data_IF_286365235340
#
_entry.id   IF_286365235340
#
_cell.length_a   1.000
_cell.length_b   1.000
_cell.length_c   1.000
_cell.angle_alpha   90.00
_cell.angle_beta   90.00
_cell.angle_gamma   90.00
#
_symmetry.space_group_name_H-M   'P 1'
#
loop_
_entity.id
_entity.type
_entity.pdbx_description
1 polymer ?
#
# COMPACT_ATOMS: atom_id res chain seq x y z
N UNK A 1 8.76 1.08 28.96
CA UNK A 1 7.44 1.04 29.09
C UNK A 1 6.58 -0.07 30.09
N UNK A 2 6.80 -1.13 29.96
CA UNK A 2 5.97 -2.35 30.87
C UNK A 2 7.58 -2.63 31.90
N UNK A 3 8.43 -1.83 32.18
CA UNK A 3 9.39 -2.85 33.06
C UNK A 3 10.51 -3.64 32.50
N UNK A 4 11.41 -3.52 33.18
CA UNK A 4 12.77 -5.09 32.16
C UNK A 4 12.24 -6.33 32.22
N UNK A 5 11.44 -6.70 33.03
CA UNK A 5 10.80 -8.11 33.17
C UNK A 5 10.11 -8.08 31.36
N UNK A 6 9.09 -7.69 31.25
CA UNK A 6 8.20 -7.33 30.10
C UNK A 6 9.57 -7.36 28.50
N UNK A 7 10.46 -6.05 29.05
CA UNK A 7 11.34 -5.41 27.95
C UNK A 7 12.22 -7.12 27.44
N UNK A 8 12.55 -7.85 28.82
CA UNK A 8 13.11 -9.29 29.08
C UNK A 8 12.95 -10.13 27.52
N UNK A 9 11.35 -10.65 28.19
CA UNK A 9 10.37 -11.45 27.21
C UNK A 9 10.45 -11.02 25.81
N UNK A 10 10.16 -9.62 25.47
CA UNK A 10 9.92 -9.01 24.33
C UNK A 10 11.50 -9.04 23.23
N UNK A 11 12.68 -9.28 24.04
CA UNK A 11 14.01 -9.18 23.59
C UNK A 11 14.22 -10.47 22.87
N UNK A 12 14.03 -11.48 23.91
CA UNK A 12 14.02 -13.12 23.61
C UNK A 12 12.97 -13.22 22.27
N UNK A 13 11.73 -12.77 21.69
CA UNK A 13 10.90 -12.69 21.26
C UNK A 13 11.47 -12.44 19.21
N UNK A 14 12.06 -11.24 19.83
CA UNK A 14 12.54 -10.39 19.08
C UNK A 14 13.75 -11.51 18.28
N UNK A 15 14.86 -11.81 19.49
CA UNK A 15 15.96 -12.59 19.02
C UNK A 15 16.01 -13.83 18.17
N UNK A 16 14.63 -14.25 19.20
CA UNK A 16 14.02 -15.81 18.16
C UNK A 16 13.49 -15.47 16.68
N UNK A 17 13.02 -14.61 16.31
CA UNK A 17 12.91 -14.17 14.80
C UNK A 17 14.06 -13.60 14.04
N UNK A 18 15.13 -12.83 14.85
CA UNK A 18 16.52 -12.59 13.71
C UNK A 18 17.09 -14.01 13.91
N UNK A 19 17.37 -14.79 14.87
CA UNK A 19 17.89 -16.35 14.10
C UNK A 19 17.46 -16.99 13.34
N UNK A 20 15.84 -17.22 13.32
CA UNK A 20 15.25 -17.74 12.20
C UNK A 20 15.31 -17.01 11.03
N UNK A 21 15.10 -15.78 11.02
CA UNK A 21 15.77 -14.83 9.57
C UNK A 21 17.26 -15.24 9.29
N UNK A 22 18.04 -15.81 10.22
CA UNK A 22 19.45 -15.99 9.65
C UNK A 22 20.06 -17.32 9.23
N UNK A 23 18.56 -18.41 9.68
CA UNK A 23 19.36 -19.84 9.25
C UNK A 23 19.60 -20.13 10.48
N UNK A 24 19.77 -19.64 11.60
CA UNK A 24 20.40 -20.31 12.58
C UNK A 24 19.36 -20.76 13.62
N UNK A 25 18.77 -21.96 13.10
CA UNK A 25 17.61 -22.72 13.78
C UNK A 25 18.39 -23.35 15.13
N UNK A 26 19.41 -24.21 15.18
CA UNK A 26 20.31 -24.15 16.42
C UNK A 26 19.78 -23.69 17.68
N UNK A 27 19.96 -22.42 17.42
CA UNK A 27 20.42 -21.17 18.18
C UNK A 27 18.62 -21.19 19.02
N UNK A 28 17.62 -21.07 17.68
CA UNK A 28 16.08 -20.58 17.66
C UNK A 28 15.62 -21.55 18.45
N UNK A 29 16.16 -22.95 18.07
CA UNK A 29 15.29 -24.01 18.77
C UNK A 29 15.25 -23.70 20.50
N UNK A 30 16.57 -23.34 20.98
CA UNK A 30 16.88 -23.30 22.31
C UNK A 30 16.09 -22.04 23.15
N UNK A 31 15.81 -21.18 22.26
CA UNK A 31 15.37 -20.09 23.03
C UNK A 31 14.12 -20.04 23.03
N UNK A 32 13.45 -19.20 24.12
CA UNK A 32 12.39 -19.04 24.59
C UNK A 32 11.64 -20.75 25.70
N UNK A 33 12.93 -21.31 25.98
CA UNK A 33 12.79 -22.64 26.85
C UNK A 33 12.17 -23.74 25.51
N UNK A 34 12.76 -23.41 24.26
CA UNK A 34 12.27 -24.66 23.39
C UNK A 34 11.16 -24.74 23.39
N UNK A 35 10.10 -24.09 23.36
CA UNK A 35 9.28 -23.16 22.98
C UNK A 35 8.67 -23.68 21.06
N UNK A 36 9.76 -23.11 20.41
CA UNK A 36 9.79 -22.66 19.26
C UNK A 36 10.80 -24.25 18.39
N UNK A 37 10.77 -25.08 19.05
CA UNK A 37 11.22 -25.87 18.21
C UNK A 37 10.30 -27.13 17.45
N UNK A 38 9.38 -27.41 18.05
CA UNK A 38 8.49 -27.98 17.12
C UNK A 38 7.54 -27.22 15.70
N UNK A 39 8.27 -25.97 15.66
CA UNK A 39 7.69 -25.27 14.57
C UNK A 39 8.78 -25.31 13.68
N UNK A 40 10.33 -25.30 14.14
CA UNK A 40 11.19 -25.75 13.01
C UNK A 40 11.53 -26.80 12.41
N UNK A 41 10.76 -27.55 11.83
CA UNK A 41 10.77 -28.61 11.00
C UNK A 41 11.25 -28.62 9.78
N UNK A 42 11.13 -27.49 8.84
CA UNK A 42 11.68 -27.28 7.58
C UNK A 42 11.41 -25.53 7.06
N UNK A 43 12.41 -25.19 6.32
CA UNK A 43 12.22 -23.46 5.61
C UNK A 43 11.02 -23.19 5.91
N UNK A 44 9.91 -23.77 5.43
CA UNK A 44 8.45 -23.03 4.95
C UNK A 44 7.77 -22.81 6.45
N UNK A 45 7.95 -24.01 7.30
CA UNK A 45 7.62 -23.43 8.65
C UNK A 45 8.45 -22.69 9.08
N UNK A 46 9.66 -22.24 9.63
CA UNK A 46 10.23 -21.79 10.04
C UNK A 46 10.38 -20.25 9.40
N UNK A 47 9.81 -20.17 8.41
CA UNK A 47 9.21 -18.65 7.49
C UNK A 47 8.28 -18.42 7.94
N UNK A 48 7.08 -18.86 7.71
CA UNK A 48 6.20 -18.77 8.80
C UNK A 48 6.27 -18.83 9.93
N UNK A 49 6.95 -19.09 10.94
CA UNK A 49 6.95 -19.24 12.22
C UNK A 49 7.64 -17.47 11.92
N UNK A 50 8.51 -17.49 11.42
CA UNK A 50 8.93 -16.01 11.67
C UNK A 50 8.41 -14.85 11.11
N UNK A 51 7.12 -15.09 10.63
CA UNK A 51 6.13 -13.74 9.95
C UNK A 51 5.22 -13.42 11.37
N UNK A 52 5.15 -14.88 11.35
CA UNK A 52 3.85 -14.93 12.91
C UNK A 52 4.69 -14.32 14.16
N UNK A 53 5.58 -14.42 14.35
CA UNK A 53 6.92 -13.30 15.61
C UNK A 53 6.82 -12.18 15.08
N UNK A 54 6.85 -11.87 13.68
CA UNK A 54 6.97 -10.57 13.19
C UNK A 54 5.71 -9.86 13.34
N UNK A 55 4.82 -10.39 13.50
CA UNK A 55 3.25 -9.88 13.83
C UNK A 55 3.18 -9.67 14.61
N UNK A 56 3.49 -10.73 16.03
CA UNK A 56 3.12 -10.26 17.13
C UNK A 56 4.43 -9.33 17.83
N UNK A 57 5.55 -8.64 17.35
CA UNK A 57 6.46 -7.94 17.80
C UNK A 57 5.50 -6.35 17.44
N UNK A 58 5.25 -6.53 16.14
CA UNK A 58 4.69 -5.61 15.69
C UNK A 58 3.46 -4.46 16.40
N UNK A 59 2.56 -5.70 16.65
CA UNK A 59 1.11 -5.89 17.53
C UNK A 59 1.64 -5.02 18.98
N UNK A 60 2.70 -5.23 19.42
CA UNK A 60 3.39 -4.60 20.68
C UNK A 60 2.81 -2.98 20.21
N UNK A 61 3.87 -2.60 19.84
CA UNK A 61 3.88 -1.03 18.98
C UNK A 61 1.98 -0.37 18.83
N UNK A 62 1.50 -1.31 17.81
CA UNK A 62 0.25 -0.75 17.72
C UNK A 62 -0.71 -0.82 18.80
N UNK A 63 -0.78 -1.70 19.91
CA UNK A 63 -1.67 -1.98 20.97
C UNK A 63 -1.31 -0.73 22.01
N UNK A 64 0.58 -0.60 22.26
CA UNK A 64 0.46 0.11 22.86
C UNK A 64 0.47 2.11 22.57
N UNK A 65 0.44 1.97 21.11
CA UNK A 65 -0.25 3.45 20.66
C UNK A 65 -1.35 3.66 20.52
N UNK A 66 -2.22 2.62 20.59
CA UNK A 66 -3.74 2.38 20.23
C UNK A 66 -4.47 3.95 20.42
N UNK A 67 -5.53 4.42 19.61
CA UNK A 67 -6.17 5.47 20.17
C UNK A 67 -7.62 5.01 21.03
N UNK A 68 -7.86 3.45 20.81
CA UNK A 68 -8.95 2.77 21.81
C UNK A 68 -7.92 2.05 23.26
N UNK A 69 -9.00 2.16 24.26
CA UNK A 69 -8.77 1.71 25.21
C UNK A 69 -8.42 0.07 24.87
N UNK A 70 -7.35 -0.49 25.95
CA UNK A 70 -6.68 -1.43 26.05
C UNK A 70 -5.42 -1.43 27.11
N UNK A 71 -5.47 -3.10 27.59
CA UNK A 71 -4.48 -2.91 28.77
C UNK A 71 -2.92 -2.42 28.75
N UNK A 72 -2.77 -2.70 27.19
CA UNK A 72 -1.20 -2.37 27.16
C UNK A 72 -1.29 -1.38 26.53
N UNK A 73 -1.67 -0.39 26.75
CA UNK A 73 -2.21 1.22 26.26
C UNK A 73 -1.35 1.88 26.68
N UNK A 74 -0.30 2.10 26.47
CA UNK A 74 0.69 3.98 27.55
C UNK A 74 0.52 5.10 26.56
N UNK A 75 0.84 6.48 27.43
CA UNK A 75 0.25 7.50 26.90
C UNK A 75 1.55 7.96 26.34
N UNK A 76 2.78 7.62 27.05
CA UNK A 76 4.00 8.30 26.17
C UNK A 76 4.07 7.71 24.84
N UNK A 77 3.43 6.52 24.36
CA UNK A 77 3.69 5.76 23.04
C UNK A 77 2.34 6.49 21.71
N UNK A 78 1.21 6.88 22.96
CA UNK A 78 0.05 7.04 22.30
C UNK A 78 0.72 8.73 21.64
N UNK A 79 1.68 9.47 22.47
CA UNK A 79 2.08 10.54 21.60
C UNK A 79 3.32 10.28 21.32
N UNK A 80 3.42 8.96 20.19
CA UNK A 80 4.12 8.71 19.74
C UNK A 80 6.05 8.91 19.65
N UNK A 81 6.28 8.51 21.07
CA UNK A 81 7.53 8.50 21.06
C UNK A 81 8.78 7.59 20.94
N UNK A 82 8.15 6.11 20.10
CA UNK A 82 8.81 5.45 19.84
C UNK A 82 9.18 5.84 18.28
N UNK A 83 8.55 6.24 17.82
CA UNK A 83 8.06 7.17 16.36
C UNK A 83 8.88 8.19 16.32
N UNK A 84 8.88 9.20 17.39
CA UNK A 84 9.70 10.24 17.06
C UNK A 84 11.18 9.74 17.48
N UNK A 85 11.55 9.16 18.20
CA UNK A 85 12.82 8.79 18.81
C UNK A 85 13.54 8.26 17.46
N UNK A 86 12.56 7.38 16.53
CA UNK A 86 13.20 6.83 15.62
C UNK A 86 13.29 7.99 14.58
N UNK A 87 12.37 8.88 14.37
CA UNK A 87 12.49 9.82 13.24
C UNK A 87 14.03 10.48 13.61
N UNK A 88 14.34 10.97 14.37
CA UNK A 88 15.25 11.78 15.45
C UNK A 88 16.87 11.12 15.30
N UNK A 89 16.69 9.79 15.36
CA UNK A 89 18.01 9.39 15.06
C UNK A 89 18.05 9.16 13.67
N UNK A 90 17.54 8.76 12.42
CA UNK A 90 17.24 8.92 11.12
C UNK A 90 17.80 10.46 10.36
N UNK A 91 17.37 11.82 11.46
CA UNK A 91 18.29 12.58 10.96
C UNK A 91 19.26 12.96 10.95
N UNK A 92 19.26 12.48 12.41
CA UNK A 92 20.82 12.31 13.09
C UNK A 92 22.17 11.47 12.27
N UNK A 93 21.66 10.30 11.70
CA UNK A 93 22.16 9.55 11.02
C UNK A 93 22.06 10.15 9.42
N UNK A 94 21.08 10.92 8.84
CA UNK A 94 21.30 11.51 7.44
C UNK A 94 22.49 13.06 7.70
N UNK A 95 22.53 13.70 8.87
CA UNK A 95 23.15 14.79 9.30
C UNK A 95 24.81 14.30 8.65
N UNK A 96 25.17 12.89 9.79
CA UNK A 96 26.35 12.64 9.89
C UNK A 96 26.61 11.89 8.83
N UNK A 97 25.70 11.51 7.88
CA UNK A 97 26.13 10.58 6.47
C UNK A 97 26.56 12.23 5.41
N UNK A 98 25.44 13.06 5.51
CA UNK A 98 25.99 14.26 4.75
C UNK A 98 27.37 14.94 4.94
N UNK A 99 27.75 15.20 6.76
CA UNK A 99 29.14 15.60 6.90
C UNK A 99 30.36 14.90 6.06
N UNK A 100 29.98 13.70 5.87
CA UNK A 100 31.15 12.66 5.23
C UNK A 100 31.19 13.27 3.76
N UNK A 101 30.62 13.72 3.15
CA UNK A 101 30.09 14.46 1.56
C UNK A 101 29.39 13.03 1.30
N UNK A 102 28.60 12.56 1.61
CA UNK A 102 27.81 11.80 0.46
C UNK A 102 26.33 12.32 0.56
N UNK A 103 25.48 11.95 -0.25
CA UNK A 103 24.37 12.64 -0.65
C UNK A 103 22.90 11.60 0.01
N UNK A 104 21.94 11.68 1.15
CA UNK A 104 20.68 11.05 1.34
C UNK A 104 19.87 11.29 0.56
N UNK A 105 19.45 10.24 -0.57
CA UNK A 105 19.16 10.64 -1.51
C UNK A 105 16.55 10.23 -0.92
N UNK A 106 17.04 9.19 0.08
CA UNK A 106 15.87 8.79 0.63
C UNK A 106 16.18 8.12 1.86
N UNK A 107 14.92 8.62 3.11
CA UNK A 107 15.16 8.28 4.10
C UNK A 107 13.10 7.66 4.56
N UNK A 108 12.95 6.24 4.97
CA UNK A 108 11.50 6.00 4.94
C UNK A 108 11.58 5.07 6.11
N UNK A 109 11.25 5.60 7.51
CA UNK A 109 11.01 4.93 8.93
C UNK A 109 12.65 4.66 9.67
N UNK A 110 12.91 3.58 8.59
CA UNK A 110 13.96 3.05 9.29
C UNK A 110 15.53 2.53 8.14
N UNK A 111 14.96 3.03 7.12
CA UNK A 111 15.96 2.64 5.89
C UNK A 111 16.37 3.84 5.55
N UNK A 112 17.65 3.91 5.14
CA UNK A 112 18.81 4.99 4.40
C UNK A 112 19.35 4.83 3.13
N UNK A 113 19.24 5.78 1.94
CA UNK A 113 19.58 5.05 0.85
C UNK A 113 20.42 6.45 -0.10
N UNK A 114 21.97 5.78 0.16
CA UNK A 114 23.10 6.76 -0.08
C UNK A 114 23.43 6.22 -1.93
N UNK A 115 22.94 7.19 -2.51
CA UNK A 115 24.02 7.09 -3.70
C UNK A 115 25.40 6.90 -3.71
N UNK A 116 25.97 6.13 -4.57
CA UNK A 116 27.53 5.94 -4.34
C UNK A 116 28.23 5.79 -3.29
N UNK A 117 27.24 4.37 -2.29
CA UNK A 117 27.73 4.52 -1.26
C UNK A 117 28.92 3.55 -1.42
N UNK A 118 29.91 3.96 -0.59
CA UNK A 118 31.26 2.69 -0.57
C UNK A 118 31.22 1.66 0.97
N UNK A 119 31.69 1.08 0.48
CA UNK A 119 32.29 0.02 1.39
C UNK A 119 32.08 0.84 3.17
N UNK A 120 32.79 1.47 3.37
CA UNK A 120 33.41 2.66 4.50
C UNK A 120 32.50 3.40 5.22
N UNK A 121 30.98 3.83 4.20
CA UNK A 121 29.93 4.68 4.30
C UNK A 121 28.66 3.55 4.99
N UNK A 122 28.99 2.38 3.87
CA UNK A 122 27.87 1.51 5.05
C UNK A 122 28.45 1.16 6.70
N UNK A 123 29.99 0.86 6.22
CA UNK A 123 30.42 0.23 7.36
C UNK A 123 30.18 1.62 9.08
N UNK A 124 30.26 2.76 8.98
CA UNK A 124 29.56 4.05 9.43
C UNK A 124 28.38 3.57 9.63
N UNK A 125 27.62 3.54 8.96
CA UNK A 125 26.13 3.16 9.14
C UNK A 125 25.83 2.27 10.16
N UNK A 126 26.46 1.10 9.90
CA UNK A 126 26.05 0.42 10.82
C UNK A 126 26.42 0.28 12.19
N UNK A 127 27.80 0.79 12.00
CA UNK A 127 28.32 1.21 13.80
C UNK A 127 27.70 2.38 14.41
N UNK A 128 27.51 3.32 13.47
CA UNK A 128 26.62 4.39 14.07
C UNK A 128 25.44 3.60 14.81
N UNK A 129 24.67 3.27 14.21
CA UNK A 129 23.23 2.72 14.34
C UNK A 129 23.53 1.82 15.86
N UNK A 130 24.55 0.94 15.76
CA UNK A 130 25.08 0.21 16.93
C UNK A 130 25.59 1.19 18.01
N UNK A 131 25.94 2.29 18.00
CA UNK A 131 26.25 3.19 18.75
C UNK A 131 24.91 3.48 19.75
N UNK A 132 23.17 3.38 19.11
CA UNK A 132 22.48 4.05 19.44
C UNK A 132 21.21 2.52 19.85
N UNK A 133 22.01 1.81 19.85
CA UNK A 133 21.60 0.15 20.62
C UNK A 133 20.51 0.15 19.01
N UNK A 134 20.48 0.42 17.85
CA UNK A 134 20.03 -0.42 16.20
C UNK A 134 20.86 -0.86 15.62
N UNK A 135 20.86 -1.97 14.89
CA UNK A 135 21.00 -3.12 13.70
C UNK A 135 20.91 -2.71 12.71
N UNK A 136 21.79 -1.90 12.01
CA UNK A 136 21.38 -1.93 10.28
C UNK A 136 22.05 -3.19 9.47
N UNK A 137 21.76 -3.64 8.63
CA UNK A 137 22.21 -4.18 7.61
C UNK A 137 21.98 -3.30 6.03
N UNK A 138 23.31 -4.03 5.72
CA UNK A 138 23.30 -3.34 4.09
C UNK A 138 22.39 -4.54 3.61
N UNK A 139 21.10 -3.84 3.11
CA UNK A 139 20.36 -4.97 2.79
C UNK A 139 19.87 -4.94 1.12
N UNK A 140 20.53 -3.99 0.33
CA UNK A 140 20.68 -4.05 -1.12
C UNK A 140 21.43 -2.66 -1.58
N UNK A 141 22.58 -3.13 -3.21
CA UNK A 141 23.00 -2.44 -3.95
C UNK A 141 21.64 -1.69 -5.34
N UNK A 142 21.23 -1.08 -5.27
CA UNK A 142 20.42 -0.62 -6.68
C UNK A 142 21.36 -0.26 -7.93
N UNK A 143 21.43 -0.81 -9.18
CA UNK A 143 22.06 -0.25 -10.26
C UNK A 143 21.28 1.14 -10.44
N UNK A 144 19.93 0.92 -10.56
CA UNK A 144 19.31 2.28 -10.69
C UNK A 144 17.75 2.48 -10.48
N UNK A 145 17.65 3.64 -9.27
CA UNK A 145 16.55 3.53 -9.09
C UNK A 145 15.34 5.31 -8.68
N UNK A 146 14.25 5.26 -9.32
CA UNK A 146 13.40 6.48 -9.43
C UNK A 146 12.60 6.98 -8.20
N UNK A 147 12.94 7.74 -7.57
CA UNK A 147 12.37 8.13 -6.11
C UNK A 147 10.94 9.11 -6.47
N UNK A 148 9.92 8.75 -7.41
CA UNK A 148 8.15 9.45 -7.60
C UNK A 148 8.35 10.36 -6.77
N UNK A 149 8.46 9.53 -5.35
CA UNK A 149 8.10 10.36 -3.64
C UNK A 149 8.36 10.16 -2.54
N UNK A 150 8.32 10.29 -1.74
CA UNK A 150 8.30 9.57 0.02
C UNK A 150 8.18 8.82 0.25
N UNK A 151 7.38 7.98 -0.60
CA UNK A 151 6.61 6.51 -0.38
C UNK A 151 6.60 5.64 -1.52
N UNK A 152 6.69 6.08 -2.57
CA UNK A 152 6.73 5.18 -3.93
C UNK A 152 8.58 5.50 -4.79
N UNK A 153 8.74 4.20 -5.17
CA UNK A 153 9.82 4.28 -5.63
C UNK A 153 10.45 2.69 -6.61
N UNK A 154 10.81 3.18 -7.43
CA UNK A 154 10.82 1.58 -8.69
C UNK A 154 12.63 1.72 -8.68
N UNK A 155 13.65 0.52 -8.60
CA UNK A 155 14.77 0.59 -8.52
C UNK A 155 15.05 -1.14 -9.33
N UNK A 156 16.29 -0.98 -9.80
CA UNK A 156 17.09 -2.59 -10.48
C UNK A 156 18.00 -3.09 -9.49
N UNK A 157 17.68 -4.12 -8.76
CA UNK A 157 18.69 -4.67 -7.74
C UNK A 157 20.43 -4.86 -9.17
N UNK A 158 21.61 -4.32 -8.34
CA UNK A 158 22.87 -4.44 -9.20
C UNK A 158 23.51 -5.59 -8.62
N UNK A 159 23.44 -5.90 -7.47
CA UNK A 159 24.11 -7.37 -7.00
C UNK A 159 23.36 -8.19 -6.16
N UNK A 160 23.88 -9.45 -5.82
CA UNK A 160 22.81 -10.47 -4.68
C UNK A 160 21.95 -11.54 -4.88
N UNK A 161 21.20 -11.53 -4.55
CA UNK A 161 20.33 -13.20 -4.92
C UNK A 161 19.55 -12.29 -5.92
N UNK A 162 18.99 -11.26 -5.80
CA UNK A 162 17.99 -10.59 -6.44
C UNK A 162 18.53 -10.16 -7.77
N UNK A 163 19.41 -9.73 -8.14
CA UNK A 163 21.16 -8.63 -9.27
C UNK A 163 20.10 -9.10 -10.63
N UNK A 164 19.50 -7.60 -10.80
CA UNK A 164 19.11 -7.82 -12.28
C UNK A 164 17.51 -7.61 -12.29
N UNK A 165 17.06 -7.79 -11.25
CA UNK A 165 15.54 -8.06 -10.86
C UNK A 165 14.85 -6.60 -10.63
N UNK A 166 13.83 -6.61 -10.47
CA UNK A 166 13.22 -5.04 -10.60
C UNK A 166 12.01 -5.10 -8.99
N UNK A 167 12.50 -4.37 -8.62
CA UNK A 167 11.72 -3.82 -7.37
C UNK A 167 10.89 -2.48 -7.21
N UNK A 168 9.69 -2.62 -6.59
CA UNK A 168 8.53 -1.25 -6.67
C UNK A 168 8.05 -1.41 -5.15
N UNK A 169 7.58 -0.29 -4.70
CA UNK A 169 7.25 0.13 -3.79
C UNK A 169 5.69 1.04 -3.86
N UNK A 170 5.03 1.20 -3.51
CA UNK A 170 3.56 2.03 -4.11
C UNK A 170 2.42 0.90 -4.85
N UNK A 171 1.44 1.63 -4.34
CA UNK A 171 0.08 0.62 -5.21
C UNK A 171 0.43 0.55 -7.01
N UNK A 172 0.75 1.90 -7.50
CA UNK A 172 0.89 1.90 -8.45
C UNK A 172 1.89 1.38 -9.14
N UNK A 173 2.62 1.34 -9.07
CA UNK A 173 3.80 0.32 -9.92
C UNK A 173 4.12 -1.48 -9.08
N UNK A 174 3.20 -1.40 -8.30
CA UNK A 174 3.39 -2.96 -7.43
C UNK A 174 2.04 -3.81 -8.13
N UNK A 175 1.20 -2.84 -8.77
CA UNK A 175 0.17 -4.00 -10.01
C UNK A 175 0.63 -4.57 -10.24
N UNK A 176 0.64 -5.64 -10.21
CA UNK A 176 1.30 -7.02 -11.43
C UNK A 176 1.64 -6.72 -12.54
N UNK A 177 0.29 -6.03 -13.73
CA UNK A 177 -0.06 -5.88 -14.60
C UNK A 177 0.95 -4.58 -15.20
N UNK A 178 1.05 -3.62 -14.57
CA UNK A 178 2.05 -2.39 -14.42
C UNK A 178 3.58 -2.88 -14.70
N UNK A 179 4.16 -3.47 -13.59
CA UNK A 179 5.02 -3.53 -13.18
C UNK A 179 5.89 -4.65 -14.29
N UNK A 180 5.14 -6.29 -14.71
CA UNK A 180 5.39 -6.51 -16.00
C UNK A 180 5.70 -6.21 -17.50
N UNK A 181 4.55 -5.09 -17.33
CA UNK A 181 4.73 -3.98 -18.66
C UNK A 181 6.17 -2.85 -18.56
N UNK A 182 5.79 -2.62 -17.67
CA UNK A 182 7.11 -1.19 -17.33
C UNK A 182 8.25 -1.93 -17.23
N UNK A 183 8.86 -3.40 -16.50
CA UNK A 183 10.00 -3.38 -15.62
C UNK A 183 10.26 -4.87 -15.97
N UNK A 184 9.84 -5.55 -15.76
CA UNK A 184 10.07 -7.04 -15.51
C UNK A 184 10.32 -7.60 -17.09
N UNK A 185 8.92 -6.94 -17.94
CA UNK A 185 8.72 -7.39 -19.43
C UNK A 185 8.38 -9.32 -19.53
N UNK A 186 7.94 -9.87 -18.05
CA UNK A 186 7.01 -10.69 -17.86
C UNK A 186 5.81 -11.14 -18.58
N UNK A 187 5.46 -12.25 -19.45
CA UNK A 187 3.75 -12.68 -19.84
C UNK A 187 2.77 -12.37 -19.25
N UNK A 188 1.92 -11.15 -19.76
CA UNK A 188 0.85 -11.11 -19.11
C UNK A 188 -0.12 -11.94 -18.67
N UNK A 189 -0.21 -12.79 -17.80
CA UNK A 189 -0.87 -13.74 -17.35
C UNK A 189 -2.22 -13.37 -16.88
N UNK A 190 -3.84 -13.61 -16.82
CA UNK A 190 -5.12 -14.04 -16.35
C UNK A 190 -4.73 -12.86 -14.98
N UNK A 191 -4.21 -13.73 -13.99
CA UNK A 191 -4.09 -13.75 -12.73
C UNK A 191 -3.30 -11.54 -12.44
N UNK A 192 -3.00 -11.19 -13.51
CA UNK A 192 -2.30 -9.98 -13.58
C UNK A 192 -3.68 -8.74 -13.62
N UNK A 193 -4.79 -9.49 -14.36
CA UNK A 193 -5.52 -8.47 -14.27
C UNK A 193 -6.64 -8.47 -13.51
N UNK A 194 -6.19 -9.55 -11.85
CA UNK A 194 -7.38 -9.63 -11.46
C UNK A 194 -6.97 -8.30 -10.02
N UNK A 195 -8.02 -7.77 -9.18
CA UNK A 195 -7.53 -6.78 -7.93
C UNK A 195 -8.09 -7.23 -7.20
N UNK A 196 -7.51 -7.05 -5.82
CA UNK A 196 -8.11 -7.48 -4.58
C UNK A 196 -8.88 -6.49 -4.17
N UNK A 197 -9.82 -5.95 -4.36
CA UNK A 197 -10.82 -5.11 -3.44
C UNK A 197 -11.17 -5.59 -2.15
N UNK A 198 -11.58 -4.97 -0.78
CA UNK A 198 -11.67 -5.05 -0.19
C UNK A 198 -12.32 -4.07 1.02
N UNK A 199 -13.41 -4.29 2.17
CA UNK A 199 -14.32 -3.23 2.80
C UNK A 199 -14.23 -3.98 3.83
N UNK A 200 -14.51 -3.02 5.06
CA UNK A 200 -15.23 -3.72 6.52
C UNK A 200 -16.62 -3.83 6.85
N UNK A 201 -17.00 -3.41 5.59
CA UNK A 201 -18.31 -3.74 5.73
C UNK A 201 -19.06 -5.23 4.29
N UNK A 202 -19.92 -4.79 3.54
CA UNK A 202 -20.24 -5.81 2.38
C UNK A 202 -19.72 -5.37 1.16
N UNK A 203 -19.53 -5.88 0.20
CA UNK A 203 -19.53 -5.50 -1.40
C UNK A 203 -20.64 -6.03 -2.09
N UNK A 204 -20.75 -5.26 -2.78
CA UNK A 204 -21.77 -5.54 -4.08
C UNK A 204 -21.57 -5.16 -5.20
N UNK A 205 -22.02 -5.82 -6.35
CA UNK A 205 -21.95 -5.60 -7.72
C UNK A 205 -23.55 -5.09 -7.97
N UNK A 206 -23.48 -3.99 -8.57
CA UNK A 206 -24.74 -3.54 -9.14
C UNK A 206 -24.61 -4.07 -10.73
N UNK A 207 -25.49 -4.36 -11.05
CA UNK A 207 -25.54 -5.50 -12.59
C UNK A 207 -26.67 -4.71 -13.30
N UNK A 208 -26.45 -3.44 -13.12
CA UNK A 208 -27.59 -2.36 -14.36
C UNK A 208 -27.07 -2.08 -15.26
N UNK A 209 -26.52 -2.46 -16.07
CA UNK A 209 -26.26 -2.12 -17.52
C UNK A 209 -27.11 -2.17 -18.47
N UNK A 210 -28.15 -3.19 -17.85
CA UNK A 210 -29.58 -3.63 -18.76
C UNK A 210 -31.04 -2.83 -18.28
N UNK A 211 -30.35 -1.94 -17.37
CA UNK A 211 -31.70 -1.80 -16.63
C UNK A 211 -31.73 -0.23 -16.88
N UNK A 212 -33.22 0.22 -16.58
CA UNK A 212 -33.29 1.65 -16.90
C UNK A 212 -32.24 2.85 -15.57
N UNK A 213 -32.19 4.17 -16.72
CA UNK A 213 -31.03 5.16 -16.09
C UNK A 213 -32.33 5.57 -15.10
N UNK A 214 -31.68 5.74 -13.68
CA UNK A 214 -32.54 6.58 -12.89
C UNK A 214 -32.12 7.77 -12.09
N UNK A 215 -30.75 7.95 -12.91
CA UNK A 215 -30.08 9.09 -12.92
C UNK A 215 -30.88 10.19 -12.57
N UNK A 216 -31.74 10.94 -12.81
CA UNK A 216 -32.65 11.96 -12.55
C UNK A 216 -33.69 11.65 -11.68
N UNK A 217 -33.98 10.32 -11.11
CA UNK A 217 -34.62 10.48 -9.65
C UNK A 217 -33.58 10.36 -8.38
N UNK A 218 -32.29 9.66 -8.61
CA UNK A 218 -31.50 10.05 -7.95
C UNK A 218 -30.84 11.54 -7.54
N UNK A 219 -31.17 12.62 -8.48
CA UNK A 219 -30.61 13.63 -8.09
C UNK A 219 -31.48 14.38 -7.65
N UNK A 220 -32.92 13.90 -8.34
CA UNK A 220 -33.97 14.49 -7.45
C UNK A 220 -33.84 14.19 -6.36
N UNK A 221 -33.64 13.01 -5.57
CA UNK A 221 -33.98 13.08 -4.55
C UNK A 221 -33.20 13.26 -3.09
N UNK A 222 -31.87 13.34 -3.94
CA UNK A 222 -30.69 13.87 -3.44
C UNK A 222 -30.62 15.24 -3.34
N UNK A 223 -31.69 16.04 -4.25
CA UNK A 223 -32.15 17.06 -3.67
C UNK A 223 -33.17 17.57 -2.87
N UNK A 224 -34.20 16.96 -2.99
CA UNK A 224 -35.28 16.73 -1.97
C UNK A 224 -34.05 16.84 -0.02
N UNK A 225 -33.23 15.77 -0.37
CA UNK A 225 -32.45 15.21 0.99
C UNK A 225 -32.04 16.68 1.40
N UNK A 226 -31.39 17.59 0.59
CA UNK A 226 -30.92 19.17 0.45
C UNK A 226 -31.95 19.93 1.06
N UNK A 227 -32.92 19.82 0.87
CA UNK A 227 -34.02 20.92 0.82
C UNK A 227 -34.95 20.90 2.14
N UNK A 228 -35.06 19.86 2.27
CA UNK A 228 -35.79 19.30 3.69
C UNK A 228 -35.29 18.52 4.65
N UNK A 229 -35.81 18.55 6.16
CA UNK A 229 -36.53 20.01 5.98
C UNK A 229 -36.16 21.37 6.23
N UNK A 230 -37.35 22.19 6.23
CA UNK A 230 -36.64 23.84 5.85
C UNK A 230 -36.64 24.14 7.31
N UNK A 231 -35.98 25.78 7.05
CA UNK A 231 -35.15 26.52 8.38
C UNK A 231 -36.36 26.30 9.94
N UNK A 232 -37.66 26.22 9.24
CA UNK A 232 -38.25 26.04 10.16
C UNK A 232 -38.71 24.74 11.07
N UNK A 233 -38.02 23.10 10.01
CA UNK A 233 -37.96 22.31 10.53
C UNK A 233 -39.31 21.22 9.75
N UNK A 234 -39.79 22.10 8.72
CA UNK A 234 -40.82 21.59 8.52
C UNK A 234 -40.92 20.90 6.79
N UNK A 235 -41.56 19.65 6.48
CA UNK A 235 -41.72 19.44 5.07
C UNK A 235 -42.88 19.56 4.19
N UNK A 236 -42.98 19.47 3.13
CA UNK A 236 -44.41 19.46 1.90
C UNK A 236 -45.51 18.15 2.54
N UNK A 237 -46.30 18.51 2.52
CA UNK A 237 -47.37 17.53 2.86
C UNK A 237 -47.50 16.17 2.09
N UNK A 238 -46.84 16.17 0.73
CA UNK A 238 -46.55 15.11 0.10
C UNK A 238 -44.89 14.56 -0.02
N UNK A 239 -44.48 15.41 0.94
CA UNK A 239 -42.80 14.45 1.10
C UNK A 239 -42.89 13.19 1.25
N UNK A 240 -43.36 12.56 2.34
CA UNK A 240 -43.36 10.76 2.32
C UNK A 240 -43.58 10.43 0.89
N UNK A 241 -44.80 10.33 0.42
CA UNK A 241 -45.27 10.15 -0.92
C UNK A 241 -44.49 10.18 -2.20
N UNK A 242 -44.18 11.48 -2.38
CA UNK A 242 -43.10 11.87 -3.52
C UNK A 242 -41.31 11.45 -3.47
N UNK A 243 -41.25 11.04 -1.59
CA UNK A 243 -39.78 10.08 -1.81
C UNK A 243 -40.38 8.49 -1.75
N UNK A 244 -41.15 8.29 -1.58
CA UNK A 244 -41.88 6.59 -2.04
C UNK A 244 -41.57 6.80 -3.34
N UNK A 245 -42.35 7.06 -4.16
CA UNK A 245 -41.96 7.73 -5.42
C UNK A 245 -41.23 6.90 -6.23
N UNK A 246 -39.72 7.87 -5.88
CA UNK A 246 -38.81 8.34 -6.19
C UNK A 246 -37.97 6.82 -5.74
N UNK A 247 -37.84 6.60 -4.97
CA UNK A 247 -37.33 5.28 -4.14
C UNK A 247 -37.72 4.07 -5.31
N UNK A 248 -39.10 4.35 -5.19
CA UNK A 248 -39.73 3.24 -6.05
C UNK A 248 -39.05 3.17 -7.46
N UNK A 249 -39.25 4.00 -7.77
CA UNK A 249 -38.31 4.50 -9.37
C UNK A 249 -37.14 4.15 -9.29
N UNK A 250 -36.52 4.38 -8.56
CA UNK A 250 -34.48 4.03 -8.73
C UNK A 250 -34.31 2.80 -8.07
N UNK A 251 -35.46 1.97 -7.59
CA UNK A 251 -34.84 0.48 -7.13
C UNK A 251 -35.25 -0.05 -8.75
N UNK A 252 -35.75 0.31 -9.54
CA UNK A 252 -36.06 -0.10 -11.00
C UNK A 252 -34.69 -0.29 -11.54
N UNK A 253 -33.81 0.47 -11.24
CA UNK A 253 -32.34 1.00 -12.36
C UNK A 253 -31.24 0.17 -11.33
N UNK A 254 -31.47 -0.98 -10.39
CA UNK A 254 -30.27 -1.07 -9.80
C UNK A 254 -30.54 -2.85 -9.28
N UNK A 255 -29.73 -3.68 -9.23
CA UNK A 255 -29.64 -4.99 -9.15
C UNK A 255 -28.31 -4.77 -8.13
N UNK A 256 -28.87 -5.09 -6.87
CA UNK A 256 -27.34 -5.38 -6.43
C UNK A 256 -27.20 -6.95 -5.87
N UNK A 257 -26.06 -7.37 -6.33
CA UNK A 257 -25.84 -8.49 -6.02
C UNK A 257 -24.90 -8.81 -5.33
N UNK A 258 -24.57 -9.52 -3.66
CA UNK A 258 -23.80 -9.53 -2.94
C UNK A 258 -22.87 -10.41 -3.19
N UNK A 259 -21.30 -9.89 -3.01
CA UNK A 259 -19.98 -10.67 -3.20
C UNK A 259 -19.27 -10.52 -2.30
N UNK A 260 -19.47 -10.19 -0.74
CA UNK A 260 -18.49 -10.61 0.72
C UNK A 260 -18.09 -9.31 0.58
N UNK A 261 -16.79 -9.44 1.25
CA UNK A 261 -16.24 -8.35 2.53
C UNK A 261 -14.92 -8.19 1.51
N UNK A 262 -14.63 -9.13 1.10
CA UNK A 262 -13.08 -9.28 0.09
C UNK A 262 -13.30 -10.30 -1.29
N UNK A 263 -12.93 -9.32 -2.24
CA UNK A 263 -13.02 -10.56 -3.65
C UNK A 263 -11.68 -10.09 -4.40
N UNK A 264 -11.41 -10.96 -5.54
CA UNK A 264 -10.80 -10.85 -6.56
C UNK A 264 -11.83 -10.44 -8.08
N UNK A 265 -11.40 -9.67 -8.72
CA UNK A 265 -12.06 -8.44 -9.50
C UNK A 265 -11.65 -8.36 -10.77
N UNK A 266 -12.22 -8.37 -12.03
CA UNK A 266 -11.53 -7.91 -13.21
C UNK A 266 -12.21 -6.92 -13.41
N UNK A 267 -11.72 -5.97 -14.22
CA UNK A 267 -12.47 -4.66 -14.94
C UNK A 267 -13.14 -5.56 -16.09
N UNK A 268 -14.05 -5.20 -16.76
CA UNK A 268 -14.88 -5.51 -17.72
C UNK A 268 -15.09 -4.83 -18.87
N UNK A 269 -15.22 -4.91 -20.15
CA UNK A 269 -15.67 -3.87 -20.93
C UNK A 269 -16.53 -3.65 -20.84
N UNK A 270 -17.27 -2.19 -20.98
CA UNK A 270 -18.85 -1.70 -21.45
C UNK A 270 -19.33 -2.54 -22.35
N UNK A 271 -21.10 -2.91 -21.69
CA UNK A 271 -21.60 -3.91 -22.81
C UNK A 271 -21.70 -5.47 -22.89
N UNK A 272 -20.66 -5.94 -21.61
CA UNK A 272 -19.93 -7.03 -21.63
C UNK A 272 -20.46 -7.69 -20.63
N UNK A 273 -21.77 -7.24 -19.65
CA UNK A 273 -22.13 -7.72 -18.52
C UNK A 273 -21.37 -8.07 -17.44
N UNK A 274 -20.49 -6.64 -17.07
CA UNK A 274 -19.66 -6.19 -15.72
C UNK A 274 -20.83 -5.84 -15.10
N UNK A 275 -20.73 -5.18 -13.71
CA UNK A 275 -21.20 -4.31 -12.19
C UNK A 275 -20.55 -3.70 -11.99
N UNK A 276 -20.97 -2.42 -11.72
CA UNK A 276 -20.62 -0.73 -10.65
C UNK A 276 -20.14 -1.66 -9.49
N UNK A 277 -18.92 -2.01 -8.87
CA UNK A 277 -18.56 -2.24 -7.57
C UNK A 277 -18.76 -1.23 -6.72
N UNK A 278 -19.76 -1.29 -5.39
CA UNK A 278 -20.33 -0.97 -4.24
C UNK A 278 -20.10 -1.25 -3.42
N UNK A 279 -19.54 -0.44 -2.17
CA UNK A 279 -19.32 -1.00 -0.87
C UNK A 279 -21.20 -0.27 -0.07
N UNK A 280 -21.44 -1.12 0.89
CA UNK A 280 -22.57 -1.25 1.71
C UNK A 280 -22.12 -0.07 2.76
N UNK A 281 -22.46 1.17 3.33
CA UNK A 281 -22.69 1.83 3.82
C UNK A 281 -24.19 1.97 4.45
N UNK A 282 -24.53 2.52 6.26
CA UNK A 282 -25.36 2.95 6.35
C UNK A 282 -25.58 4.51 6.82
N UNK A 283 -26.26 4.97 6.24
CA UNK A 283 -26.96 6.36 6.85
C UNK A 283 -26.88 6.54 7.79
N UNK A 284 -26.40 7.94 8.79
CA UNK A 284 -26.17 7.92 10.20
C UNK A 284 -27.54 8.47 10.80
N UNK A 285 -28.31 9.21 9.89
CA UNK A 285 -29.70 9.88 10.32
C UNK A 285 -30.95 8.97 10.19
N UNK A 286 -30.90 8.36 8.78
CA UNK A 286 -32.09 7.65 8.57
C UNK A 286 -31.82 6.16 8.40
N UNK A 287 -30.66 5.35 8.93
CA UNK A 287 -30.35 3.90 9.35
C UNK A 287 -31.02 3.20 7.91
N UNK A 288 -31.04 3.96 7.02
CA UNK A 288 -31.16 3.67 5.75
C UNK A 288 -30.21 2.81 4.96
N UNK A 289 -29.87 1.88 4.22
CA UNK A 289 -28.51 1.14 3.64
C UNK A 289 -28.53 1.81 2.04
N UNK A 290 -27.23 1.92 2.02
CA UNK A 290 -26.61 3.13 0.90
C UNK A 290 -25.80 2.04 0.07
N UNK A 291 -25.37 2.50 -1.22
CA UNK A 291 -24.49 1.65 -1.80
C UNK A 291 -23.82 2.56 -2.65
N UNK A 292 -22.23 2.95 -1.87
CA UNK A 292 -21.39 4.06 -2.74
C UNK A 292 -20.37 3.09 -3.45
N UNK A 293 -19.58 3.84 -4.23
CA UNK A 293 -19.05 3.20 -5.20
C UNK A 293 -17.92 3.34 -4.67
N UNK A 294 -17.19 1.25 -4.32
CA UNK A 294 -16.01 1.06 -3.90
C UNK A 294 -14.73 2.11 -4.63
N UNK A 295 -13.48 2.53 -3.32
CA UNK A 295 -12.61 2.86 -3.76
C UNK A 295 -11.81 2.58 -4.88
N UNK A 296 -11.05 3.45 -6.22
CA UNK A 296 -10.54 3.09 -7.33
C UNK A 296 -11.68 2.42 -7.77
N UNK A 297 -12.96 2.12 -8.10
CA UNK A 297 -13.38 1.32 -9.08
C UNK A 297 -14.60 2.09 -10.09
N UNK A 298 -14.80 3.98 -9.31
CA UNK A 298 -15.54 4.43 -10.35
C UNK A 298 -15.44 4.68 -12.12
N UNK A 299 -16.16 4.56 -12.67
CA UNK A 299 -16.57 4.57 -14.30
C UNK A 299 -15.69 3.75 -15.05
N UNK A 300 -15.48 2.39 -14.02
CA UNK A 300 -15.23 0.90 -14.69
C UNK A 300 -16.26 0.20 -13.82
N UNK A 301 -17.01 -1.15 -14.96
CA UNK A 301 -17.22 -2.02 -14.59
C UNK A 301 -16.78 -2.88 -13.80
N UNK A 302 -17.29 -4.57 -13.38
CA UNK A 302 -16.20 -5.50 -12.79
C UNK A 302 -17.31 -6.77 -12.48
N UNK A 303 -16.61 -7.72 -12.60
CA UNK A 303 -16.75 -9.31 -12.75
C UNK A 303 -15.80 -10.15 -11.64
N UNK A 304 -16.45 -10.63 -10.47
CA UNK A 304 -15.74 -11.38 -9.95
C UNK A 304 -14.61 -12.48 -10.82
N UNK A 305 -13.04 -12.22 -10.56
CA UNK A 305 -12.27 -13.32 -11.08
C UNK A 305 -12.88 -14.89 -11.21
N UNK A 306 -13.92 -15.50 -10.49
CA UNK A 306 -13.88 -16.83 -10.87
C UNK A 306 -15.50 -17.09 -11.31
N UNK A 307 -16.04 -15.79 -11.35
CA UNK A 307 -17.05 -15.56 -12.68
C UNK A 307 -16.72 -15.28 -14.23
N UNK A 308 -15.49 -14.58 -13.95
CA UNK A 308 -15.31 -14.19 -15.79
C UNK A 308 -14.26 -15.87 -16.28
N UNK A 309 -13.55 -16.80 -15.32
CA UNK A 309 -13.01 -17.68 -15.44
C UNK A 309 -14.64 -18.64 -16.17
N UNK A 310 -15.44 -18.57 -14.82
CA UNK A 310 -16.58 -19.98 -15.26
C UNK A 310 -17.82 -19.52 -16.18
N UNK A 311 -17.48 -18.07 -16.79
CA UNK A 311 -18.41 -17.80 -18.13
C UNK A 311 -17.50 -17.30 -19.38
N UNK A 312 -16.29 -17.71 -19.02
CA UNK A 312 -15.46 -17.74 -20.03
C UNK A 312 -15.23 -16.16 -21.15
N UNK A 313 -15.17 -14.93 -20.09
CA UNK A 313 -14.83 -13.76 -20.08
C UNK A 313 -14.08 -13.55 -19.80
N UNK A 314 -13.01 -14.09 -20.29
CA UNK A 314 -11.49 -13.59 -19.94
C UNK A 314 -11.26 -12.65 -21.20
N UNK A 315 -11.65 -12.87 -22.61
CA UNK A 315 -11.80 -11.62 -23.78
C UNK A 315 -12.30 -10.78 -23.37
N UNK A 316 -13.19 -10.37 -22.51
CA UNK A 316 -14.00 -9.45 -22.33
C UNK A 316 -13.46 -8.21 -20.81
N UNK A 317 -11.94 -8.82 -20.60
CA UNK A 317 -11.32 -8.23 -19.86
C UNK A 317 -11.15 -6.67 -20.71
N UNK A 318 -11.60 -5.55 -19.62
CA UNK A 318 -10.94 -4.40 -20.20
C UNK A 318 -9.81 -3.98 -20.27
N UNK A 319 -8.65 -4.39 -20.83
CA UNK A 319 -7.58 -4.16 -21.01
C UNK A 319 -6.92 -2.62 -21.20
N UNK A 320 -7.86 -1.64 -21.60
CA UNK A 320 -7.32 -0.51 -21.65
C UNK A 320 -7.98 0.30 -20.25
N UNK A 321 -8.20 -0.48 -19.33
CA UNK A 321 -8.54 -0.08 -17.42
C UNK A 321 -6.73 -0.03 -17.48
N UNK A 322 -6.13 -0.82 -17.23
CA UNK A 322 -4.49 -1.82 -17.04
C UNK A 322 -3.76 -0.89 -18.09
N UNK A 323 -4.11 -0.57 -19.56
CA UNK A 323 -2.94 0.66 -20.18
C UNK A 323 -2.73 1.49 -19.77
N UNK A 324 -4.19 2.57 -19.04
CA UNK A 324 -3.81 3.82 -18.80
C UNK A 324 -3.35 3.91 -17.58
N UNK A 325 -3.62 2.72 -17.02
CA UNK A 325 -2.29 2.56 -15.39
C UNK A 325 -1.21 2.61 -15.94
N UNK A 326 -0.32 1.99 -17.05
CA UNK A 326 0.96 1.73 -17.29
C UNK A 326 1.04 2.93 -18.09
N UNK A 327 0.17 3.99 -18.86
CA UNK A 327 0.93 5.23 -19.13
C UNK A 327 0.72 6.12 -18.38
N UNK A 328 0.28 6.27 -17.04
CA UNK A 328 0.01 6.92 -15.98
C UNK A 328 1.66 6.57 -15.36
N UNK A 329 1.64 5.53 -14.76
CA UNK A 329 2.88 5.08 -14.49
C UNK A 329 4.35 5.62 -14.89
N UNK A 330 4.15 5.40 -16.51
CA UNK A 330 5.35 5.89 -17.37
C UNK A 330 5.31 7.27 -17.46
N UNK A 331 4.19 8.75 -16.95
CA UNK A 331 4.69 9.51 -17.30
C UNK A 331 5.06 9.79 -15.79
N UNK A 332 4.78 9.37 -14.55
CA UNK A 332 5.27 9.97 -13.45
C UNK A 332 6.72 9.46 -13.17
N UNK A 333 7.21 8.19 -14.21
CA UNK A 333 8.66 8.34 -13.83
C UNK A 333 9.24 9.20 -15.12
N UNK A 334 8.38 9.54 -16.13
CA UNK A 334 8.88 10.67 -16.84
C UNK A 334 9.42 12.14 -16.51
N UNK A 335 8.81 12.21 -15.56
CA UNK A 335 8.98 13.54 -14.86
C UNK A 335 9.95 13.74 -14.22
N UNK A 336 11.19 12.95 -13.83
CA UNK A 336 12.05 12.37 -13.25
C UNK A 336 13.47 12.06 -14.54
N UNK A 337 13.25 11.92 -15.27
CA UNK A 337 14.50 10.95 -16.48
C UNK A 337 13.81 10.43 -17.84
N UNK A 338 15.24 9.82 -18.46
CA UNK A 338 14.37 9.13 -19.48
C UNK A 338 14.08 7.84 -19.02
N UNK A 339 12.67 7.56 -19.75
CA UNK A 339 12.07 6.46 -19.03
C UNK A 339 12.61 5.33 -19.97
N UNK A 340 12.89 5.57 -21.34
CA UNK A 340 13.75 4.43 -22.67
C UNK A 340 14.99 4.17 -21.49
N UNK A 341 16.03 5.04 -21.25
CA UNK A 341 17.18 4.41 -20.65
C UNK A 341 16.69 3.75 -19.48
N UNK A 342 15.63 4.12 -18.36
CA UNK A 342 15.85 3.88 -16.74
C UNK A 342 15.15 2.54 -17.36
N UNK A 343 13.92 2.41 -18.22
CA UNK A 343 13.62 1.04 -18.00
C UNK A 343 14.34 -0.45 -19.21
N UNK A 344 15.64 0.02 -19.83
CA UNK A 344 16.57 -0.85 -20.86
C UNK A 344 17.13 -1.58 -20.32
N UNK A 345 17.59 -2.54 -20.43
CA UNK A 345 18.71 -3.38 -20.39
C UNK A 345 19.98 -3.56 -21.63
N UNK A 346 19.10 -2.41 -22.77
CA UNK A 346 20.42 -2.15 -23.91
C UNK A 346 21.11 -1.37 -23.13
N UNK A 347 22.63 -1.87 -23.68
CA UNK A 347 24.43 -0.99 -22.69
C UNK A 347 24.10 0.04 -23.91
N UNK A 348 23.32 -0.02 -25.17
CA UNK A 348 23.65 1.52 -25.78
C UNK A 348 22.67 1.99 -26.13
N UNK A 349 21.88 1.90 -25.07
CA UNK A 349 20.53 3.47 -24.87
C UNK A 349 21.59 3.94 -23.91
N UNK A 350 21.81 5.06 -23.73
CA UNK A 350 22.30 6.35 -23.57
C UNK A 350 20.85 6.74 -22.69
N UNK A 351 21.42 6.89 -21.40
CA UNK A 351 20.46 8.20 -20.89
C UNK A 351 21.31 9.81 -21.74
N UNK A 352 19.83 9.99 -22.21
CA UNK A 352 19.90 11.24 -23.01
C UNK A 352 20.71 12.57 -21.84
N UNK A 353 20.95 13.72 -22.39
CA UNK A 353 21.61 14.60 -21.58
C UNK A 353 20.83 15.44 -20.51
N UNK A 354 19.96 14.81 -20.11
CA UNK A 354 19.22 15.15 -18.73
C UNK A 354 20.30 15.83 -17.91
N UNK A 355 20.16 16.58 -16.91
CA UNK A 355 20.89 16.64 -16.19
C UNK A 355 20.44 15.74 -15.08
N UNK A 356 22.16 15.38 -14.21
CA UNK A 356 21.41 14.69 -13.25
C UNK A 356 20.88 14.89 -12.26
N UNK A 357 20.07 14.14 -11.55
CA UNK A 357 18.67 14.53 -10.43
C UNK A 357 19.63 15.13 -9.57
N UNK A 358 20.53 14.72 -9.15
CA UNK A 358 21.26 15.68 -8.21
C UNK A 358 22.69 15.79 -8.86
N UNK A 359 23.20 16.80 -9.11
CA UNK A 359 24.06 17.63 -9.33
C UNK A 359 25.17 17.61 -8.09
N UNK A 360 26.54 17.58 -8.10
CA UNK A 360 27.14 17.87 -7.05
C UNK A 360 27.31 19.74 -6.62
N UNK A 361 25.74 19.82 -5.55
CA UNK A 361 26.30 21.76 -5.78
C UNK A 361 24.95 21.96 -6.17
N UNK A 362 24.39 22.47 -4.99
CA UNK A 362 23.82 23.63 -4.43
C UNK A 362 22.76 23.02 -3.79
N UNK A 363 23.05 23.10 -1.88
CA UNK A 363 21.67 22.92 -1.19
C UNK A 363 20.56 23.91 -1.47
N UNK A 364 19.54 23.20 -2.14
CA UNK A 364 18.56 23.75 -2.36
C UNK A 364 17.90 23.93 -0.87
N UNK A 365 17.89 25.34 -0.75
CA UNK A 365 17.36 25.96 0.37
C UNK A 365 16.29 25.14 1.44
N UNK A 366 16.27 25.48 2.80
CA UNK A 366 15.70 24.84 3.96
C UNK A 366 14.58 24.25 3.63
N UNK A 367 13.65 24.16 2.71
CA UNK A 367 12.23 23.69 2.12
C UNK A 367 12.19 22.50 2.11
N UNK A 368 13.04 21.60 2.04
CA UNK A 368 13.24 19.95 2.45
C UNK A 368 12.74 19.34 4.02
N UNK A 369 12.24 20.37 4.16
CA UNK A 369 11.55 20.44 5.85
C UNK A 369 10.18 19.55 5.66
N UNK A 370 9.46 19.13 5.10
CA UNK A 370 7.79 18.37 4.91
C UNK A 370 8.21 17.40 6.11
N UNK A 371 8.53 17.08 7.15
CA UNK A 371 8.28 16.47 7.90
C UNK A 371 7.79 17.14 8.90
N UNK A 372 6.17 17.14 8.58
CA UNK A 372 5.39 17.60 9.51
C UNK A 372 4.74 16.45 10.41
N UNK A 373 5.23 16.10 11.84
CA UNK A 373 5.08 15.10 12.31
C UNK A 373 3.93 15.83 13.30
N UNK A 374 2.45 15.77 13.01
CA UNK A 374 1.44 15.96 13.51
C UNK A 374 1.10 15.34 14.52
#
# INVERSE_FOLDING_TARGET
>A
LFGPEYTKRFQEIKDARVAIKHKDFEKARKMLGGALAKYLTDEDSADALAQALKIAINSVYGLTSAGFENPFRDNRNKDNIVAKRGALFMINLKHEVQKRGFVVAHIKTDSIKIPDATPEIIQFVMDYGKMYGYIFEHEATYDRMCLVNNAVYIAKYKDGKHAGEWTATGTQFQIPYVFKKLFSKEEIVFEDMCETKSVTGALYLDMNENLPDVTAAEKELETLYKKWPDENGQYPLDYDETMAKLKEEIAKGHNYVFVGKVGQFCPIKPGCGGGLLCRESEDKKTGEKKYDAATGTKGYRWLESEMVKELGKEDDIDRGYYDALVDAAATDISAFGDLEWFVSDDPYVKEDDTPPWFGPGEPHGDDATAFDVR
#
